data_IF_675999953085
#
_entry.id   IF_675999953085
#
_cell.length_a   1.000
_cell.length_b   1.000
_cell.length_c   1.000
_cell.angle_alpha   90.00
_cell.angle_beta   90.00
_cell.angle_gamma   90.00
#
_symmetry.space_group_name_H-M   'P 1'
#
loop_
_entity.id
_entity.type
_entity.pdbx_description
1 polymer ?
#
# COMPACT_ATOMS: atom_id res chain seq x y z
N UNK A 1 -2.60 3.56 30.63
CA UNK A 1 -1.63 2.84 29.66
C UNK A 1 -2.65 3.19 28.21
N UNK A 2 -1.91 3.25 26.93
CA UNK A 2 -2.83 3.36 26.11
C UNK A 2 -2.01 1.76 25.24
N UNK A 3 -3.35 0.91 25.19
CA UNK A 3 -3.24 0.09 24.83
C UNK A 3 -2.34 0.16 23.32
N UNK A 4 -1.76 -0.84 22.88
CA UNK A 4 -1.59 -1.10 21.72
C UNK A 4 -2.51 -1.63 21.24
N UNK A 5 -3.02 -0.99 19.62
CA UNK A 5 -3.77 -2.09 18.98
C UNK A 5 -3.81 -3.13 18.24
N UNK A 6 -4.58 -4.41 18.80
CA UNK A 6 -4.50 -5.60 19.04
C UNK A 6 -3.72 -6.17 17.57
N UNK A 7 -4.01 -5.20 16.64
CA UNK A 7 -4.30 -5.60 14.87
C UNK A 7 -4.15 -4.56 14.18
N UNK A 8 -3.28 -4.22 13.36
CA UNK A 8 -3.08 -2.89 12.48
C UNK A 8 -3.85 -4.13 11.21
N UNK A 9 -5.18 -3.86 10.69
CA UNK A 9 -5.83 -4.65 9.84
C UNK A 9 -4.49 -3.86 8.25
N UNK A 10 -4.60 -4.76 8.19
CA UNK A 10 -3.61 -4.61 6.43
C UNK A 10 -4.64 -3.88 5.45
N UNK A 11 -4.09 -2.77 5.30
CA UNK A 11 -5.02 -2.45 4.42
C UNK A 11 -4.95 -2.50 3.23
N UNK A 12 -6.02 -2.04 2.30
CA UNK A 12 -6.64 -2.89 0.86
C UNK A 12 -6.27 -1.53 0.28
N UNK A 13 -5.18 -1.81 -0.80
CA UNK A 13 -4.77 -0.74 -1.53
C UNK A 13 -5.66 -1.06 -3.09
N UNK A 14 -6.08 -0.13 -4.01
CA UNK A 14 -6.77 -0.74 -5.29
C UNK A 14 -5.42 -0.69 -6.23
N UNK A 15 -5.48 -1.27 -7.36
CA UNK A 15 -4.56 -1.50 -8.26
C UNK A 15 -4.70 -0.87 -9.19
N UNK A 16 -4.50 -0.53 -10.04
CA UNK A 16 -4.52 0.57 -11.31
C UNK A 16 -5.36 1.60 -10.95
N UNK A 17 -4.95 2.17 -9.86
CA UNK A 17 -5.52 3.75 -9.21
C UNK A 17 -4.83 4.74 -8.89
N UNK A 18 -5.12 5.70 -7.84
CA UNK A 18 -4.27 6.38 -7.30
C UNK A 18 -4.62 6.24 -6.06
N UNK A 19 -3.27 5.93 -4.92
CA UNK A 19 -3.47 5.91 -3.67
C UNK A 19 -2.69 7.18 -3.01
N UNK A 20 -3.79 7.92 -2.05
CA UNK A 20 -3.14 8.87 -1.52
C UNK A 20 -3.00 8.11 -0.04
N UNK A 21 -1.45 8.59 0.54
CA UNK A 21 -0.80 8.20 1.42
C UNK A 21 0.05 9.48 2.33
N UNK A 22 -0.64 9.27 3.99
CA UNK A 22 -0.35 10.19 4.66
C UNK A 22 0.48 9.81 6.28
N UNK A 23 1.36 10.22 6.74
CA UNK A 23 1.21 9.46 7.72
C UNK A 23 2.13 10.91 9.08
N UNK A 24 1.92 10.66 9.74
CA UNK A 24 2.70 11.17 10.84
C UNK A 24 3.86 10.84 11.58
N UNK A 25 4.42 11.85 12.39
CA UNK A 25 5.50 11.37 13.25
C UNK A 25 5.12 11.32 14.23
N UNK A 26 5.73 10.32 15.39
CA UNK A 26 5.48 9.98 17.01
C UNK A 26 6.04 11.21 17.87
N UNK A 27 5.67 11.16 18.75
CA UNK A 27 6.30 12.10 19.65
C UNK A 27 7.93 11.91 20.57
N UNK A 28 7.95 10.84 19.88
CA UNK A 28 9.63 10.40 19.83
C UNK A 28 10.65 10.75 19.22
N UNK A 29 9.70 11.18 18.38
CA UNK A 29 10.89 11.85 16.90
C UNK A 29 11.23 13.16 17.46
N UNK A 30 12.36 13.31 17.91
CA UNK A 30 13.46 14.96 18.42
C UNK A 30 13.83 15.26 17.31
N UNK A 31 13.72 14.82 15.99
CA UNK A 31 14.49 15.38 14.70
C UNK A 31 13.55 14.87 13.66
N UNK A 32 12.60 15.34 12.62
CA UNK A 32 12.24 14.61 11.75
C UNK A 32 13.08 14.56 10.49
N UNK A 33 12.75 13.55 9.82
CA UNK A 33 13.84 13.65 8.69
C UNK A 33 13.41 14.69 7.86
N UNK A 34 14.55 15.57 6.96
CA UNK A 34 14.25 16.54 5.98
C UNK A 34 13.58 15.98 4.46
N UNK A 35 14.05 14.70 4.18
CA UNK A 35 13.38 14.09 2.90
C UNK A 35 13.17 12.81 3.73
N UNK A 36 12.37 11.94 2.86
CA UNK A 36 12.05 10.65 3.05
C UNK A 36 12.20 10.31 1.71
N UNK A 37 11.90 8.48 1.31
CA UNK A 37 12.01 7.61 0.58
C UNK A 37 10.63 6.55 1.12
N UNK A 38 9.90 6.77 -0.42
CA UNK A 38 8.77 5.60 0.29
C UNK A 38 9.05 4.36 -0.98
N UNK A 39 9.56 2.99 -0.16
CA UNK A 39 9.65 2.05 -1.01
C UNK A 39 8.86 0.82 -1.11
N UNK A 40 8.07 0.29 -2.45
CA UNK A 40 7.31 -1.11 -1.90
C UNK A 40 8.05 -2.12 -2.23
N UNK A 41 8.00 -3.29 -1.67
CA UNK A 41 8.36 -4.63 -1.53
C UNK A 41 7.30 -5.71 -2.57
N UNK A 42 7.67 -6.93 -3.27
CA UNK A 42 6.91 -7.43 -3.73
C UNK A 42 6.37 -8.85 -2.78
N UNK A 43 5.50 -9.23 -3.03
CA UNK A 43 4.91 -10.69 -2.25
C UNK A 43 6.23 -11.52 -2.41
N UNK A 44 6.19 -12.43 -1.54
CA UNK A 44 7.09 -13.82 -1.35
C UNK A 44 7.02 -14.60 -2.81
N UNK A 45 8.41 -15.09 -3.62
CA UNK A 45 8.76 -15.59 -4.83
C UNK A 45 8.84 -14.43 -5.69
N UNK A 46 9.08 -12.94 -5.62
CA UNK A 46 9.30 -11.91 -6.63
C UNK A 46 10.75 -11.42 -5.96
N UNK A 47 11.78 -11.73 -7.13
CA UNK A 47 13.20 -11.52 -6.92
C UNK A 47 13.70 -10.46 -8.18
N UNK A 48 14.88 -9.44 -7.36
CA UNK A 48 15.78 -8.81 -7.73
C UNK A 48 16.33 -9.85 -9.20
N UNK A 49 16.40 -9.20 -10.43
CA UNK A 49 17.25 -9.83 -11.48
C UNK A 49 18.72 -10.41 -11.31
N UNK A 50 18.47 -11.83 -11.18
CA UNK A 50 19.82 -12.45 -11.43
C UNK A 50 19.96 -12.72 -9.53
N UNK A 51 18.81 -12.61 -8.69
CA UNK A 51 19.56 -12.85 -7.38
C UNK A 51 18.58 -13.63 -6.78
N UNK A 52 18.71 -14.08 -5.71
CA UNK A 52 17.58 -14.66 -4.79
C UNK A 52 16.67 -13.55 -3.29
N UNK A 53 16.74 -11.82 -3.53
CA UNK A 53 16.93 -10.82 -2.70
C UNK A 53 15.52 -10.44 -3.07
N UNK A 54 14.80 -10.06 -2.06
CA UNK A 54 13.07 -9.72 -2.06
C UNK A 54 13.61 -8.93 -3.41
N UNK A 55 12.27 -8.27 -4.34
CA UNK A 55 11.90 -7.81 -5.56
C UNK A 55 11.48 -6.11 -4.35
N UNK A 56 12.45 -4.80 -4.19
CA UNK A 56 11.78 -3.80 -4.17
C UNK A 56 11.91 -2.60 -5.09
N UNK A 57 11.07 -1.91 -4.83
CA UNK A 57 10.75 -0.43 -6.17
C UNK A 57 10.72 0.57 -5.15
N UNK A 58 11.16 1.88 -5.78
CA UNK A 58 10.65 2.82 -5.29
C UNK A 58 9.09 3.49 -5.66
N UNK A 59 8.13 3.82 -4.96
CA UNK A 59 7.06 4.67 -5.13
C UNK A 59 7.13 5.81 -5.01
N UNK A 60 8.06 6.58 -4.45
CA UNK A 60 8.46 8.22 -4.10
C UNK A 60 10.17 7.90 -3.65
N UNK A 61 10.80 8.80 -4.14
CA UNK A 61 12.24 9.22 -3.63
C UNK A 61 12.28 10.86 -3.20
N UNK A 62 13.32 11.38 -2.04
CA UNK A 62 13.46 12.28 -2.18
C UNK A 62 12.50 13.01 -1.32
N UNK A 63 11.10 12.69 -1.20
CA UNK A 63 10.08 13.97 -0.97
C UNK A 63 10.42 14.59 0.77
N UNK A 64 9.88 15.55 0.20
CA UNK A 64 10.25 16.98 1.69
C UNK A 64 9.28 16.35 2.63
N UNK A 65 10.24 16.41 3.61
CA UNK A 65 9.20 15.34 4.77
C UNK A 65 8.20 16.02 5.53
N UNK A 66 8.65 17.09 5.30
CA UNK A 66 7.40 18.34 5.63
C UNK A 66 5.97 17.70 4.84
N UNK A 67 6.23 17.89 3.96
CA UNK A 67 4.88 17.19 3.39
C UNK A 67 4.80 15.92 3.78
N UNK A 68 3.29 15.70 4.35
CA UNK A 68 2.94 14.02 4.83
C UNK A 68 2.05 13.84 4.41
N UNK A 69 2.38 13.92 3.06
CA UNK A 69 1.25 13.14 2.07
C UNK A 69 1.94 12.88 0.49
N UNK A 70 1.53 11.65 -0.22
CA UNK A 70 2.10 11.64 -1.13
C UNK A 70 0.65 10.74 -1.89
N UNK A 71 0.39 11.11 -3.37
CA UNK A 71 -0.30 10.07 -4.17
C UNK A 71 0.59 9.19 -5.04
N UNK A 72 0.35 8.55 -5.03
CA UNK A 72 1.07 7.21 -5.21
C UNK A 72 -0.25 6.48 -6.12
N UNK A 73 0.71 6.45 -7.70
CA UNK A 73 0.11 6.15 -8.75
C UNK A 73 0.38 4.73 -9.45
N UNK A 74 -0.49 3.82 -8.98
CA UNK A 74 -0.12 2.13 -8.88
C UNK A 74 0.03 1.75 -10.39
N UNK A 75 0.16 2.80 -11.09
CA UNK A 75 0.35 1.63 -12.97
C UNK A 75 1.42 2.26 -13.44
N UNK A 76 1.70 3.45 -12.82
CA UNK A 76 3.95 4.28 -13.31
C UNK A 76 4.54 4.09 -12.29
N UNK A 77 3.62 4.09 -11.18
CA UNK A 77 5.08 3.60 -9.91
C UNK A 77 4.82 2.55 -9.29
N UNK A 78 4.93 1.43 -9.88
CA UNK A 78 5.15 0.16 -9.96
C UNK A 78 6.62 -0.67 -10.24
N UNK A 79 6.68 -2.08 -9.82
CA UNK A 79 8.25 -2.33 -10.53
C UNK A 79 8.94 -2.19 -11.54
N UNK A 80 10.31 -1.91 -11.97
CA UNK A 80 10.07 -2.30 -13.48
C UNK A 80 10.13 -3.73 -14.05
N UNK A 81 8.95 -3.66 -15.16
CA UNK A 81 8.58 -5.24 -15.85
C UNK A 81 7.72 -6.02 -15.22
N UNK A 82 6.91 -5.30 -14.04
CA UNK A 82 5.77 -5.55 -13.15
C UNK A 82 5.10 -4.77 -13.14
N UNK A 83 3.99 -5.75 -13.43
CA UNK A 83 2.63 -4.83 -12.96
C UNK A 83 1.99 -5.44 -11.53
N UNK A 84 1.44 -4.41 -10.74
CA UNK A 84 1.02 -4.53 -9.19
C UNK A 84 -0.80 -5.21 -9.33
N UNK A 85 -0.55 -6.36 -8.71
CA UNK A 85 -1.72 -7.32 -9.01
C UNK A 85 -2.75 -7.62 -7.63
N UNK A 86 -3.80 -8.07 -7.47
CA UNK A 86 -4.33 -8.91 -6.70
C UNK A 86 -3.80 -9.48 -5.87
N UNK A 87 -3.56 -9.30 -4.25
CA UNK A 87 -2.53 -10.16 -3.23
C UNK A 87 -2.64 -9.86 -2.05
N UNK A 88 -2.36 -10.52 -1.34
CA UNK A 88 -1.41 -9.86 0.17
C UNK A 88 -0.02 -10.17 0.22
N UNK A 89 0.63 -9.70 0.93
CA UNK A 89 2.13 -9.82 0.99
C UNK A 89 2.86 -8.98 0.67
N UNK A 90 2.16 -7.49 0.19
CA UNK A 90 2.95 -6.51 -0.22
C UNK A 90 3.44 -5.98 0.95
N UNK A 91 4.67 -4.95 1.00
CA UNK A 91 5.19 -4.10 2.59
C UNK A 91 5.09 -2.75 1.54
N UNK A 92 5.29 -1.81 2.40
CA UNK A 92 5.34 -0.21 2.16
C UNK A 92 6.64 0.17 3.42
N UNK A 93 7.68 0.73 2.31
CA UNK A 93 8.47 1.06 3.44
C UNK A 93 8.63 2.42 3.66
N UNK A 94 8.18 3.03 4.72
CA UNK A 94 9.04 4.93 4.54
C UNK A 94 10.33 4.92 5.85
N UNK A 95 11.24 5.61 5.01
CA UNK A 95 12.66 5.48 5.51
C UNK A 95 12.90 6.95 4.90
N UNK A 96 14.42 7.10 6.33
CA UNK A 96 15.01 9.21 6.29
C UNK A 96 15.85 8.94 4.95
N UNK A 97 16.09 9.45 3.93
CA UNK A 97 16.54 9.38 2.66
C UNK A 97 18.04 10.15 3.04
N UNK A 98 18.47 10.69 3.71
CA UNK A 98 19.49 11.40 4.31
C UNK A 98 20.32 9.99 4.72
N UNK A 99 20.01 9.08 5.48
CA UNK A 99 20.75 7.87 6.17
C UNK A 99 20.55 7.17 4.98
N UNK A 100 19.81 6.19 4.53
CA UNK A 100 19.64 5.76 3.35
C UNK A 100 18.88 4.18 4.08
N UNK A 101 18.79 3.22 3.16
CA UNK A 101 17.91 2.07 3.34
C UNK A 101 18.61 1.60 4.18
N UNK A 102 19.97 1.22 4.31
CA UNK A 102 20.96 -0.16 5.40
C UNK A 102 20.86 0.73 6.71
N UNK A 103 21.03 2.22 6.71
CA UNK A 103 21.41 2.75 8.15
C UNK A 103 19.82 2.79 9.06
N UNK A 104 18.54 2.77 7.86
CA UNK A 104 17.13 2.76 8.32
C UNK A 104 16.94 1.96 9.40
N UNK A 105 17.40 0.92 8.87
CA UNK A 105 17.18 -0.41 10.19
C UNK A 105 18.08 -0.74 11.28
N UNK A 106 18.83 0.08 11.41
CA UNK A 106 19.48 0.88 12.82
C UNK A 106 18.30 1.25 13.65
N UNK A 107 18.22 1.55 15.02
CA UNK A 107 17.83 2.15 16.16
C UNK A 107 18.34 3.39 16.59
N UNK A 108 18.08 4.70 15.94
CA UNK A 108 18.72 5.71 16.72
C UNK A 108 17.80 6.32 17.47
N UNK A 109 17.99 6.84 18.67
CA UNK A 109 17.12 7.19 19.31
C UNK A 109 16.49 8.74 19.03
N UNK A 110 15.43 9.31 18.96
CA UNK A 110 14.96 10.66 18.43
C UNK A 110 15.25 10.76 16.93
N UNK A 111 15.34 9.32 15.94
CA UNK A 111 15.22 9.86 14.33
C UNK A 111 14.49 9.15 13.93
N UNK A 112 14.44 8.90 12.47
CA UNK A 112 12.82 8.08 11.74
C UNK A 112 13.41 6.28 11.55
N UNK A 113 13.23 5.69 12.21
CA UNK A 113 13.58 4.27 12.34
C UNK A 113 12.57 4.10 10.90
N UNK A 114 12.94 2.99 10.07
CA UNK A 114 12.48 1.84 8.96
C UNK A 114 10.91 1.78 9.67
N UNK A 115 9.87 2.85 8.68
CA UNK A 115 8.40 2.07 9.31
C UNK A 115 8.22 1.00 8.22
N UNK A 116 7.61 0.29 8.35
CA UNK A 116 7.10 -0.89 7.57
C UNK A 116 5.67 -0.94 7.56
N UNK A 117 4.55 -0.85 6.95
CA UNK A 117 3.55 -1.09 6.91
C UNK A 117 2.86 -2.64 5.67
N UNK A 118 2.75 -3.52 6.40
CA UNK A 118 2.44 -4.76 5.43
C UNK A 118 0.76 -4.30 4.70
N UNK A 119 0.38 -4.39 3.67
CA UNK A 119 -1.08 -4.13 2.65
C UNK A 119 -0.79 -4.68 1.67
N UNK A 120 -2.44 -5.07 1.37
CA UNK A 120 -2.51 -5.95 0.28
C UNK A 120 -3.39 -4.65 -0.98
N UNK A 121 -3.43 -5.83 -1.98
CA UNK A 121 -4.00 -5.12 -3.28
C UNK A 121 -5.13 -5.66 -3.83
N UNK A 122 -6.02 -4.89 -4.07
CA UNK A 122 -7.47 -5.26 -4.82
C UNK A 122 -7.52 -4.70 -5.67
N UNK A 123 -8.88 -5.36 -6.91
CA UNK A 123 -8.86 -4.47 -7.88
C UNK A 123 -10.56 -4.58 -8.10
N UNK A 124 -10.82 -3.13 -8.67
CA UNK A 124 -12.46 -2.90 -8.42
C UNK A 124 -12.74 -3.25 -9.72
N UNK A 125 -13.21 -4.57 -10.20
CA UNK A 125 -14.23 -4.67 -11.16
C UNK A 125 -15.62 -3.60 -10.69
N UNK A 126 -16.16 -3.14 -10.05
CA UNK A 126 -17.30 -2.91 -9.96
C UNK A 126 -17.80 -2.08 -10.84
N UNK A 127 -17.52 -1.54 -12.38
CA UNK A 127 -17.84 -1.16 -13.65
C UNK A 127 -18.23 -2.86 -14.15
N UNK A 128 -18.33 -3.89 -13.47
CA UNK A 128 -18.50 -5.11 -14.73
C UNK A 128 -20.28 -5.61 -14.06
N UNK A 129 -20.69 -5.28 -12.90
CA UNK A 129 -21.47 -5.30 -11.99
C UNK A 129 -23.34 -4.80 -12.91
N UNK A 130 -22.93 -4.33 -13.33
CA UNK A 130 -24.27 -3.76 -14.21
C UNK A 130 -24.60 -4.27 -15.72
N UNK A 131 -23.14 -5.60 -16.36
CA UNK A 131 -23.12 -6.00 -17.82
C UNK A 131 -24.41 -7.39 -17.26
N UNK A 132 -25.71 -7.44 -18.21
CA UNK A 132 -26.36 -8.04 -17.83
C UNK A 132 -27.45 -7.93 -17.28
N UNK A 133 -27.28 -6.50 -17.00
CA UNK A 133 -28.87 -6.24 -15.59
C UNK A 133 -29.97 -5.24 -16.96
N UNK A 134 -31.17 -5.81 -17.26
CA UNK A 134 -31.65 -4.90 -18.76
C UNK A 134 -32.05 -3.75 -17.83
N UNK A 135 -31.94 -2.51 -19.18
CA UNK A 135 -32.42 -1.18 -19.03
C UNK A 135 -33.88 -1.57 -18.38
N UNK A 136 -33.87 -0.75 -16.96
CA UNK A 136 -35.39 -1.12 -16.60
C UNK A 136 -35.60 -2.12 -15.36
N UNK A 137 -34.27 -2.93 -15.09
CA UNK A 137 -34.05 -3.79 -13.95
C UNK A 137 -35.27 -3.60 -12.44
N UNK A 138 -36.50 -3.93 -12.02
CA UNK A 138 -36.43 -3.56 -11.04
C UNK A 138 -36.61 -4.83 -10.32
N UNK A 139 -35.53 -4.87 -9.29
CA UNK A 139 -35.64 -6.17 -8.41
C UNK A 139 -36.13 -6.49 -7.68
N UNK A 140 -37.16 -5.42 -6.84
CA UNK A 140 -38.64 -5.85 -6.33
C UNK A 140 -39.82 -6.29 -6.92
N UNK A 141 -39.28 -6.27 -8.45
CA UNK A 141 -40.23 -6.62 -9.51
C UNK A 141 -40.56 -8.17 -9.50
N UNK A 142 -38.97 -8.65 -8.92
CA UNK A 142 -38.44 -9.61 -10.00
C UNK A 142 -39.51 -10.94 -8.58
N UNK A 143 -40.49 -12.23 -9.96
CA UNK A 143 -40.97 -12.66 -8.50
C UNK A 143 -40.36 -13.64 -7.76
N UNK A 144 -40.21 -13.87 -6.16
CA UNK A 144 -39.59 -14.53 -5.77
C UNK A 144 -39.69 -16.14 -6.57
N UNK A 145 -38.64 -16.99 -6.41
CA UNK A 145 -39.19 -18.38 -6.19
C UNK A 145 -39.96 -19.01 -5.58
N UNK A 146 -40.92 -19.45 -6.04
CA UNK A 146 -42.03 -20.43 -5.18
C UNK A 146 -41.45 -21.49 -4.67
N UNK A 147 -40.74 -21.54 -3.91
CA UNK A 147 -40.34 -23.07 -3.60
C UNK A 147 -41.62 -24.00 -3.26
N UNK A 148 -41.28 -25.09 -4.46
CA UNK A 148 -42.53 -26.04 -3.63
C UNK A 148 -41.72 -26.92 -2.99
N UNK A 149 -42.50 -27.03 -1.88
CA UNK A 149 -41.98 -28.17 -0.82
C UNK A 149 -42.60 -29.79 -1.27
#
# INVERSE_FOLDING_TARGET
>A
MKTPPRAIESPLFEAASEVKLQWDYDDNMKKPPSQITIRGQMPSGYFEPGTTKPLYWYIAQNISAPNKMYTWNTITQSPPGYTLREGTGYKLFIIDSSIGWDNSTHVYPGKLFQFMLPFSMYNSRYAQTNDGVPKGYNPNAAARPTMSR
#
